data_IF_551834987259
#
_entry.id   IF_551834987259
#
_cell.length_a   1.000
_cell.length_b   1.000
_cell.length_c   1.000
_cell.angle_alpha   90.00
_cell.angle_beta   90.00
_cell.angle_gamma   90.00
#
_symmetry.space_group_name_H-M   'P 1'
#
loop_
_entity.id
_entity.type
_entity.pdbx_description
1 polymer ?
#
# COMPACT_ATOMS: atom_id res chain seq x y z
N UNK A 1 33.20 3.14 16.44
CA UNK A 1 32.64 1.90 16.99
C UNK A 1 31.03 2.06 16.48
N UNK A 2 30.53 2.81 17.53
CA UNK A 2 28.91 3.56 17.96
C UNK A 2 28.06 3.15 16.26
N UNK A 3 28.49 3.72 15.51
CA UNK A 3 27.97 3.62 13.88
C UNK A 3 28.05 1.89 13.51
N UNK A 4 28.97 1.18 13.38
CA UNK A 4 29.09 -0.07 13.40
C UNK A 4 27.57 -0.53 13.74
N UNK A 5 27.66 -0.71 14.87
CA UNK A 5 26.48 -1.44 15.83
C UNK A 5 24.99 -0.77 15.47
N UNK A 6 25.30 0.33 15.15
CA UNK A 6 23.64 0.69 14.46
C UNK A 6 23.97 0.03 13.03
N UNK A 7 24.57 0.15 12.24
CA UNK A 7 24.52 -0.32 10.62
C UNK A 7 24.03 -1.87 10.93
N UNK A 8 25.24 -2.37 11.53
CA UNK A 8 24.78 -3.99 11.48
C UNK A 8 22.94 -4.45 12.30
N UNK A 9 22.55 -3.79 13.07
CA UNK A 9 21.34 -3.81 13.75
C UNK A 9 20.30 -3.74 12.68
N UNK A 10 20.68 -2.67 11.84
CA UNK A 10 19.67 -2.71 10.55
C UNK A 10 19.58 -3.40 9.36
N UNK A 11 20.84 -3.58 8.92
CA UNK A 11 20.74 -4.78 8.54
C UNK A 11 20.75 -5.99 8.61
N UNK A 12 20.45 -7.03 9.64
CA UNK A 12 19.62 -8.03 10.39
C UNK A 12 17.97 -7.63 10.11
N UNK A 13 17.87 -6.15 10.71
CA UNK A 13 16.16 -6.20 10.56
C UNK A 13 15.91 -6.48 9.36
N UNK A 14 16.30 -5.39 8.41
CA UNK A 14 16.36 -5.80 7.08
C UNK A 14 16.19 -7.36 6.38
N UNK A 15 16.83 -7.80 6.90
CA UNK A 15 17.36 -9.33 5.95
C UNK A 15 15.97 -9.88 6.93
N UNK A 16 15.62 -9.57 8.51
CA UNK A 16 14.71 -10.39 8.87
C UNK A 16 13.51 -10.38 7.89
N UNK A 17 13.18 -8.68 7.24
CA UNK A 17 12.00 -9.05 6.94
C UNK A 17 11.84 -9.15 5.50
N UNK A 18 13.05 -9.58 4.92
CA UNK A 18 13.34 -9.65 3.22
C UNK A 18 12.92 -11.27 3.34
N UNK A 19 13.49 -12.18 4.09
CA UNK A 19 13.69 -13.68 4.50
C UNK A 19 12.14 -14.28 4.53
N UNK A 20 11.66 -13.05 5.39
CA UNK A 20 9.80 -13.21 5.93
C UNK A 20 9.02 -13.15 5.21
N UNK A 21 9.40 -12.35 4.04
CA UNK A 21 8.12 -11.72 2.93
C UNK A 21 8.67 -13.20 2.21
N UNK A 22 9.98 -13.42 1.86
CA UNK A 22 10.10 -14.55 0.89
C UNK A 22 9.35 -15.85 1.44
N UNK A 23 9.37 -16.41 2.72
CA UNK A 23 8.95 -17.48 3.42
C UNK A 23 7.56 -17.38 3.12
N UNK A 24 6.97 -15.92 3.81
CA UNK A 24 5.06 -15.86 3.00
C UNK A 24 4.29 -16.03 2.04
N UNK A 25 5.38 -15.55 1.04
CA UNK A 25 4.78 -16.01 -0.51
C UNK A 25 4.93 -17.55 -0.80
N UNK A 26 5.79 -18.17 -0.15
CA UNK A 26 6.86 -19.62 -0.39
C UNK A 26 5.56 -20.39 0.15
N UNK A 27 5.69 -20.56 1.77
CA UNK A 27 4.88 -21.77 2.54
C UNK A 27 3.73 -20.99 2.72
N UNK A 28 3.58 -19.48 2.63
CA UNK A 28 2.44 -19.05 3.17
C UNK A 28 2.37 -18.54 4.52
N UNK A 29 1.63 -17.44 4.58
CA UNK A 29 1.92 -17.15 6.08
C UNK A 29 1.30 -17.26 7.44
N UNK A 30 -0.06 -18.21 7.20
CA UNK A 30 -0.02 -19.04 8.84
C UNK A 30 0.96 -20.09 8.96
N UNK A 31 1.34 -20.76 7.87
CA UNK A 31 2.32 -22.01 7.76
C UNK A 31 3.74 -21.65 8.43
N UNK A 32 4.35 -20.40 8.13
CA UNK A 32 5.50 -19.91 8.09
C UNK A 32 5.64 -19.23 9.78
N UNK A 33 6.95 -20.41 10.73
CA UNK A 33 7.10 -19.93 12.39
C UNK A 33 8.21 -18.84 12.28
N UNK A 34 8.82 -18.56 13.51
CA UNK A 34 9.50 -17.60 13.80
C UNK A 34 11.16 -18.34 13.70
N UNK A 35 10.73 -19.47 14.08
CA UNK A 35 12.07 -20.48 13.59
C UNK A 35 12.53 -20.55 12.28
N UNK A 36 11.45 -20.85 11.49
CA UNK A 36 12.06 -20.88 10.03
C UNK A 36 12.63 -19.30 9.63
N UNK A 37 12.10 -18.41 9.97
CA UNK A 37 12.52 -16.89 9.62
C UNK A 37 14.11 -16.73 10.12
N UNK A 38 13.83 -16.68 11.31
CA UNK A 38 15.20 -16.77 11.86
C UNK A 38 15.98 -17.79 11.32
N UNK A 39 16.05 -19.24 11.13
CA UNK A 39 16.93 -20.23 10.36
C UNK A 39 17.41 -19.50 9.16
N UNK A 40 16.16 -19.08 8.25
CA UNK A 40 16.80 -18.92 6.97
C UNK A 40 17.22 -17.86 6.79
N UNK A 41 17.02 -16.97 7.69
CA UNK A 41 17.97 -15.76 7.80
C UNK A 41 19.47 -15.44 8.52
N UNK A 42 19.75 -16.88 8.84
CA UNK A 42 20.99 -17.50 9.42
C UNK A 42 21.49 -16.61 10.60
N UNK A 43 20.33 -16.36 11.50
CA UNK A 43 19.70 -15.56 12.89
C UNK A 43 19.63 -16.80 13.36
N UNK A 44 19.53 -16.32 15.34
CA UNK A 44 18.64 -17.25 16.10
C UNK A 44 17.27 -16.64 16.61
N UNK A 45 16.66 -17.45 17.55
CA UNK A 45 15.15 -16.82 17.28
C UNK A 45 15.58 -15.69 18.70
N UNK A 46 16.46 -15.48 19.55
CA UNK A 46 16.55 -14.36 20.13
C UNK A 46 17.26 -13.64 19.78
N UNK A 47 17.79 -13.68 18.77
CA UNK A 47 18.01 -12.30 17.72
C UNK A 47 16.56 -11.67 16.99
N UNK A 48 16.10 -13.00 16.43
CA UNK A 48 14.31 -12.38 16.01
C UNK A 48 13.88 -11.12 16.92
N UNK A 49 13.54 -11.93 18.08
CA UNK A 49 12.78 -10.97 19.29
C UNK A 49 13.56 -9.72 19.21
N UNK A 50 15.15 -9.76 19.32
CA UNK A 50 15.36 -8.36 19.91
C UNK A 50 15.11 -7.43 18.38
N UNK A 51 14.38 -7.76 17.35
CA UNK A 51 14.13 -6.69 16.67
C UNK A 51 12.42 -6.78 16.24
N UNK A 52 11.99 -8.08 16.27
CA UNK A 52 10.14 -8.56 16.08
C UNK A 52 9.66 -8.96 17.50
N UNK A 53 8.47 -8.36 18.03
CA UNK A 53 8.18 -9.23 19.23
C UNK A 53 7.30 -10.42 18.63
N UNK A 54 7.32 -10.41 17.55
CA UNK A 54 5.81 -11.12 16.82
C UNK A 54 5.97 -11.15 15.40
N UNK A 55 5.52 -12.08 14.76
CA UNK A 55 5.42 -12.22 13.44
C UNK A 55 4.25 -11.19 12.86
N UNK A 56 3.47 -11.39 13.31
CA UNK A 56 2.45 -9.70 13.26
C UNK A 56 3.06 -8.47 12.80
N UNK A 57 4.50 -8.13 14.14
CA UNK A 57 4.98 -6.60 13.73
C UNK A 57 6.21 -7.34 12.81
N UNK A 58 5.93 -8.16 12.45
CA UNK A 58 7.11 -8.05 10.86
C UNK A 58 6.01 -8.11 10.02
N UNK A 59 4.90 -8.46 9.71
CA UNK A 59 3.60 -8.17 9.00
C UNK A 59 3.58 -6.23 8.78
N UNK A 60 3.40 -5.58 10.32
CA UNK A 60 3.24 -4.31 10.40
C UNK A 60 4.70 -2.97 9.90
N UNK A 61 5.53 -4.02 10.10
CA UNK A 61 6.96 -3.27 9.25
C UNK A 61 7.05 -3.68 8.20
N UNK A 62 6.59 -4.72 7.22
CA UNK A 62 6.18 -4.59 5.93
C UNK A 62 4.95 -3.95 5.16
N UNK A 63 4.43 -3.64 6.09
CA UNK A 63 2.98 -2.59 5.33
C UNK A 63 3.64 -1.08 5.56
N UNK A 64 5.10 -0.77 6.53
CA UNK A 64 5.35 0.65 6.30
C UNK A 64 6.55 0.30 5.33
N UNK A 65 6.85 -0.63 4.98
CA UNK A 65 8.04 -0.79 3.78
C UNK A 65 7.08 -0.59 2.86
N UNK A 66 5.66 -1.15 2.34
CA UNK A 66 5.28 -0.56 1.26
C UNK A 66 4.80 0.53 1.47
N UNK A 67 4.39 1.42 2.19
CA UNK A 67 3.76 3.01 2.25
C UNK A 67 5.24 3.60 1.95
N UNK A 68 6.48 3.34 2.07
CA UNK A 68 8.05 3.62 1.77
C UNK A 68 7.73 3.66 -0.19
N UNK A 69 7.93 2.14 -0.28
CA UNK A 69 7.18 2.21 -1.85
C UNK A 69 6.33 3.22 -2.68
N UNK A 70 5.84 3.79 -1.66
CA UNK A 70 3.75 4.05 -2.42
C UNK A 70 3.98 5.50 -2.15
N UNK A 71 5.71 5.79 -1.82
CA UNK A 71 5.50 7.41 -1.51
C UNK A 71 5.03 7.70 -0.30
N UNK A 72 4.20 7.15 0.22
CA UNK A 72 3.37 7.59 1.37
C UNK A 72 4.33 7.91 2.61
N UNK A 73 4.02 8.86 3.18
CA UNK A 73 4.75 9.56 4.08
C UNK A 73 4.58 10.59 5.10
N UNK A 74 4.24 10.05 6.02
CA UNK A 74 3.76 11.39 7.30
C UNK A 74 4.51 13.10 6.86
N UNK A 75 3.64 13.78 6.23
CA UNK A 75 4.08 15.42 6.14
C UNK A 75 3.57 16.45 7.42
N UNK A 76 4.52 17.32 7.46
CA UNK A 76 4.02 18.33 8.48
C UNK A 76 3.05 19.65 8.15
N UNK A 77 3.01 19.18 6.95
CA UNK A 77 2.22 20.05 6.01
C UNK A 77 0.80 19.96 5.71
N UNK A 78 0.37 18.65 5.58
CA UNK A 78 -0.75 17.85 5.37
C UNK A 78 -1.36 16.87 6.63
N UNK A 79 -2.75 16.40 6.36
CA UNK A 79 -3.02 15.63 7.24
C UNK A 79 -2.81 14.46 6.30
N UNK A 80 -2.90 14.31 5.45
CA UNK A 80 -2.42 13.18 4.66
C UNK A 80 -0.68 12.51 4.44
N UNK A 81 -1.00 11.12 4.52
CA UNK A 81 0.27 10.86 3.96
C UNK A 81 0.69 10.47 2.45
N UNK A 82 -0.47 10.70 1.27
CA UNK A 82 -0.82 10.66 0.22
C UNK A 82 -0.33 11.70 -0.66
N UNK A 83 0.42 12.70 -0.17
CA UNK A 83 0.59 14.17 -0.47
C UNK A 83 -0.17 14.23 -2.26
N UNK A 84 0.75 13.35 -2.95
CA UNK A 84 0.75 12.92 -4.41
C UNK A 84 -0.53 13.13 -4.99
N UNK A 85 -1.61 12.32 -4.37
CA UNK A 85 -2.81 11.72 -4.85
C UNK A 85 -3.59 12.89 -4.42
N UNK A 86 -3.19 13.34 -3.32
CA UNK A 86 -4.11 14.87 -2.81
C UNK A 86 -4.21 15.78 -3.69
N UNK A 87 -2.68 16.38 -4.28
CA UNK A 87 -2.61 17.56 -5.57
C UNK A 87 -2.75 17.14 -7.01
N UNK A 88 -3.53 15.24 -7.02
CA UNK A 88 -4.25 15.15 -8.18
C UNK A 88 -5.28 14.88 -8.44
N UNK A 89 -5.87 14.64 -7.06
CA UNK A 89 -7.17 15.28 -7.06
C UNK A 89 -7.97 16.79 -6.95
N UNK A 90 -7.35 17.26 -6.19
CA UNK A 90 -7.37 18.65 -6.20
C UNK A 90 -7.31 19.30 -7.65
N UNK A 91 -6.08 18.75 -8.63
CA UNK A 91 -6.12 19.49 -9.84
C UNK A 91 -7.16 19.39 -10.36
N UNK A 92 -7.97 18.21 -10.41
CA UNK A 92 -9.15 17.55 -10.74
C UNK A 92 -9.07 17.09 -12.82
N UNK A 93 -7.42 17.15 -13.53
CA UNK A 93 -7.06 17.03 -14.95
C UNK A 93 -7.59 15.33 -15.07
N UNK A 94 -7.99 15.21 -16.06
CA UNK A 94 -7.82 13.42 -16.57
C UNK A 94 -6.55 13.37 -16.78
N UNK A 95 -5.56 13.88 -17.56
CA UNK A 95 -4.36 13.60 -17.93
C UNK A 95 -3.44 13.21 -16.26
N UNK A 96 -3.88 14.01 -15.40
CA UNK A 96 -2.94 14.20 -14.47
C UNK A 96 -3.45 12.94 -13.52
N UNK A 97 -4.54 12.35 -13.72
CA UNK A 97 -5.02 11.34 -12.71
C UNK A 97 -4.41 9.82 -13.85
N UNK A 98 -4.58 10.09 -14.94
CA UNK A 98 -4.57 8.96 -16.26
C UNK A 98 -2.51 8.79 -15.54
N UNK A 99 -2.13 9.88 -15.41
CA UNK A 99 -0.36 9.84 -15.09
C UNK A 99 -0.01 9.07 -13.76
N UNK A 100 -0.84 9.69 -13.07
CA UNK A 100 -0.90 9.30 -11.50
C UNK A 100 -1.30 7.39 -11.93
N UNK A 101 -2.02 7.18 -12.05
CA UNK A 101 -2.67 5.57 -12.33
C UNK A 101 -1.75 5.05 -12.91
N UNK A 102 -1.27 5.36 -13.91
CA UNK A 102 0.24 4.99 -14.65
C UNK A 102 1.28 4.97 -13.76
N UNK A 103 1.85 5.57 -13.57
CA UNK A 103 2.84 6.11 -12.49
C UNK A 103 2.92 4.94 -11.38
N UNK A 104 1.73 4.65 -10.74
CA UNK A 104 1.16 3.72 -9.60
C UNK A 104 1.68 2.50 -10.04
N UNK A 105 0.90 1.73 -11.58
CA UNK A 105 0.97 0.67 -12.31
C UNK A 105 2.44 0.23 -12.28
N UNK A 106 3.41 1.18 -12.76
CA UNK A 106 4.93 0.80 -12.49
C UNK A 106 5.29 0.11 -11.61
N UNK A 107 4.73 0.17 -10.25
CA UNK A 107 5.45 -0.37 -8.56
C UNK A 107 4.83 -1.67 -8.19
N UNK A 108 3.52 -1.85 -9.43
CA UNK A 108 2.65 -3.02 -9.07
C UNK A 108 3.48 -4.73 -8.73
N UNK A 109 4.57 -4.93 -10.04
CA UNK A 109 5.34 -6.04 -9.68
C UNK A 109 5.89 -5.86 -8.00
N UNK A 110 6.62 -5.01 -7.81
CA UNK A 110 7.10 -4.83 -6.51
C UNK A 110 6.00 -4.86 -5.16
N UNK A 111 5.49 -4.15 -5.46
CA UNK A 111 4.27 -4.28 -4.08
C UNK A 111 3.50 -5.29 -3.92
N UNK A 112 3.79 -6.12 -5.25
CA UNK A 112 2.77 -8.00 -5.05
C UNK A 112 2.81 -8.31 -3.89
N UNK A 113 4.25 -8.66 -4.00
CA UNK A 113 4.40 -9.87 -2.42
C UNK A 113 4.04 -9.06 -0.92
N UNK A 114 3.92 -8.23 -0.77
CA UNK A 114 3.87 -7.30 0.04
C UNK A 114 2.15 -7.25 0.10
N UNK A 115 1.49 -7.09 -0.86
CA UNK A 115 -0.11 -7.16 -0.62
C UNK A 115 -0.80 -8.41 -0.35
N UNK A 116 -0.17 -8.74 -1.36
CA UNK A 116 -0.56 -10.94 -0.93
C UNK A 116 -0.66 -11.48 0.48
N UNK A 117 0.63 -10.85 1.00
CA UNK A 117 1.05 -11.22 2.31
C UNK A 117 0.29 -10.88 3.22
N UNK A 118 -0.09 -9.73 3.11
CA UNK A 118 -0.92 -8.58 4.16
C UNK A 118 -2.48 -9.22 3.80
N UNK A 119 -2.78 -9.42 3.10
CA UNK A 119 -4.24 -9.80 2.57
C UNK A 119 -4.67 -11.33 3.36
N UNK A 120 -3.38 -12.24 3.02
CA UNK A 120 -3.56 -13.51 3.90
C UNK A 120 -3.44 -13.46 5.56
N UNK A 121 -2.39 -12.28 6.13
CA UNK A 121 -2.32 -12.19 7.60
C UNK A 121 -3.30 -11.48 7.60
N UNK A 122 -4.26 -10.36 7.68
CA UNK A 122 -5.80 -9.93 7.38
C UNK A 122 -6.59 -11.15 7.61
N UNK A 123 -7.19 -11.88 6.98
CA UNK A 123 -7.52 -13.12 6.83
C UNK A 123 -7.31 -13.77 8.54
N UNK A 124 -6.71 -13.81 9.29
CA UNK A 124 -6.08 -14.58 10.12
C UNK A 124 -5.77 -13.47 11.51
N UNK A 125 -5.16 -12.90 11.12
CA UNK A 125 -4.74 -11.28 12.48
C UNK A 125 -5.33 -10.52 12.63
N UNK A 126 -6.25 -10.33 13.45
CA UNK A 126 -7.19 -8.86 13.75
C UNK A 126 -6.37 -8.09 13.56
N UNK A 127 -5.39 -7.65 14.53
CA UNK A 127 -4.52 -6.10 14.17
C UNK A 127 -4.48 -6.03 13.01
N UNK A 128 -3.92 -6.80 12.28
CA UNK A 128 -3.28 -6.58 10.41
C UNK A 128 -4.24 -6.61 10.06
N UNK A 129 -5.92 -6.74 10.22
CA UNK A 129 -7.04 -6.57 9.34
C UNK A 129 -7.23 -5.08 9.28
N UNK A 130 -7.05 -4.68 11.04
CA UNK A 130 -7.31 -3.27 11.51
C UNK A 130 -6.09 -2.33 10.79
N UNK A 131 -5.22 -2.93 10.79
CA UNK A 131 -4.53 -1.88 10.19
C UNK A 131 -4.59 -1.60 8.77
N UNK A 132 -4.93 -2.61 8.18
CA UNK A 132 -5.33 -2.65 6.43
C UNK A 132 -6.56 -1.68 5.84
N UNK A 133 -7.55 -1.95 7.05
CA UNK A 133 -8.75 -1.22 7.26
C UNK A 133 -8.38 0.27 7.48
N UNK A 134 -7.69 0.85 8.58
CA UNK A 134 -7.47 2.25 8.18
C UNK A 134 -6.58 2.77 7.36
N UNK A 135 -5.18 1.57 6.88
CA UNK A 135 -4.72 1.92 5.69
C UNK A 135 -5.45 2.59 4.40
N UNK A 136 -6.54 1.69 4.11
CA UNK A 136 -7.30 2.34 3.11
C UNK A 136 -8.78 3.22 3.19
N UNK A 137 -8.54 3.21 4.73
CA UNK A 137 -9.78 4.59 5.08
C UNK A 137 -8.56 6.17 5.09
N UNK A 138 -7.21 5.77 4.76
CA UNK A 138 -6.29 6.96 5.10
C UNK A 138 -6.62 7.12 3.45
N UNK A 139 -6.10 6.58 2.70
CA UNK A 139 -6.15 6.98 1.51
C UNK A 139 -7.54 7.36 0.58
N UNK A 140 -8.77 6.61 1.12
CA UNK A 140 -10.24 7.50 1.06
C UNK A 140 -10.27 9.25 1.68
N UNK A 141 -9.95 9.37 3.00
CA UNK A 141 -9.66 10.31 3.44
C UNK A 141 -8.47 11.53 2.51
N UNK A 142 -7.11 10.76 2.03
CA UNK A 142 -6.48 11.32 1.08
C UNK A 142 -7.08 12.58 0.01
N UNK A 143 -8.12 11.81 -0.74
CA UNK A 143 -9.13 11.56 -1.88
C UNK A 143 -9.85 12.77 -1.63
N UNK A 144 -10.35 13.01 -0.47
CA UNK A 144 -11.77 13.83 0.37
C UNK A 144 -10.95 15.15 0.53
N UNK A 145 -9.94 15.03 1.16
CA UNK A 145 -9.18 16.20 1.29
C UNK A 145 -8.92 17.20 -0.09
N UNK A 146 -8.31 16.32 -1.13
CA UNK A 146 -8.12 17.13 -2.47
C UNK A 146 -9.35 17.21 -2.74
N UNK A 147 -10.71 16.45 -2.71
CA UNK A 147 -11.99 17.48 -3.32
C UNK A 147 -12.28 18.28 -2.46
N UNK A 148 -12.01 18.79 -0.89
CA UNK A 148 -12.27 19.59 -0.30
C UNK A 148 -11.61 20.94 -0.75
N UNK A 149 -10.65 20.69 -0.71
CA UNK A 149 -9.27 21.83 -1.24
C UNK A 149 -9.72 22.27 -2.74
N UNK A 150 -10.39 21.64 -3.33
CA UNK A 150 -11.00 22.03 -4.77
C UNK A 150 -12.63 22.70 -4.83
N UNK A 151 -13.12 22.27 -3.59
CA UNK A 151 -14.65 22.56 -3.78
C UNK A 151 -15.62 21.83 -4.68
N UNK A 152 -15.30 20.59 -4.51
CA UNK A 152 -15.47 19.63 -5.89
C UNK A 152 -16.82 18.88 -5.27
N UNK A 153 -17.91 18.53 -5.92
CA UNK A 153 -18.62 17.55 -5.59
C UNK A 153 -19.45 18.00 -4.09
N UNK A 154 -20.77 17.32 -3.91
CA UNK A 154 -21.40 17.82 -3.03
C UNK A 154 -20.32 17.27 -1.57
N UNK A 155 -20.54 18.43 -0.43
CA UNK A 155 -19.54 17.76 1.10
C UNK A 155 -19.67 16.07 1.00
N UNK A 156 -20.97 15.92 1.23
CA UNK A 156 -21.45 14.41 1.96
C UNK A 156 -21.19 13.53 1.09
N UNK A 157 -20.81 13.84 -0.03
CA UNK A 157 -20.39 12.63 -1.06
C UNK A 157 -18.63 12.67 -1.41
N UNK A 158 -18.45 13.12 -1.30
CA UNK A 158 -16.59 13.24 -1.10
C UNK A 158 -15.95 12.33 -0.65
N UNK A 159 -16.14 11.73 0.59
CA UNK A 159 -15.61 10.61 1.22
C UNK A 159 -16.08 9.23 0.53
N UNK A 160 -17.15 8.97 0.22
CA UNK A 160 -17.47 7.91 -0.78
C UNK A 160 -17.09 7.81 -2.23
N UNK A 161 -17.29 9.15 -2.66
CA UNK A 161 -16.27 9.04 -4.53
C UNK A 161 -14.48 8.64 -3.50
N UNK A 162 -13.91 9.10 -2.72
CA UNK A 162 -12.54 8.40 -2.62
C UNK A 162 -12.97 6.57 -2.42
N UNK A 163 -13.59 6.42 -1.31
CA UNK A 163 -14.13 5.13 -1.49
C UNK A 163 -14.54 4.30 -2.65
N UNK A 164 -15.02 4.45 -3.16
CA UNK A 164 -15.37 4.27 -4.57
C UNK A 164 -14.01 4.25 -5.37
N UNK A 165 -13.37 5.28 -5.66
CA UNK A 165 -12.08 5.24 -6.61
C UNK A 165 -11.28 4.22 -6.05
N UNK A 166 -10.69 3.99 -5.25
CA UNK A 166 -9.92 3.26 -4.16
C UNK A 166 -10.06 2.37 -3.75
N UNK A 167 -11.64 1.53 -3.91
CA UNK A 167 -11.97 -0.18 -4.14
C UNK A 167 -11.67 -0.07 -5.87
N UNK A 168 -11.92 0.86 -6.69
CA UNK A 168 -11.68 0.34 -8.04
C UNK A 168 -10.07 -0.14 -7.90
N UNK A 169 -9.16 0.93 -7.75
CA UNK A 169 -8.00 0.65 -7.90
C UNK A 169 -7.02 -0.48 -6.72
N UNK A 170 -7.78 -0.60 -6.27
CA UNK A 170 -7.32 -2.25 -4.93
C UNK A 170 -7.51 -3.21 -5.94
N UNK A 171 -9.02 -3.48 -5.97
CA UNK A 171 -9.89 -4.66 -6.72
C UNK A 171 -8.63 -4.61 -8.31
N UNK A 172 -8.83 -3.38 -9.17
CA UNK A 172 -7.82 -4.11 -10.14
C UNK A 172 -6.54 -4.39 -9.47
N UNK A 173 -5.80 -3.81 -8.61
CA UNK A 173 -4.25 -4.26 -8.37
C UNK A 173 -4.43 -5.75 -7.70
N UNK A 174 -5.49 -6.44 -6.81
CA UNK A 174 -5.20 -7.18 -6.13
C UNK A 174 -5.43 -8.70 -7.30
N UNK A 175 -6.45 -8.11 -8.17
CA UNK A 175 -6.73 -9.25 -9.66
C UNK A 175 -5.68 -8.93 -10.53
N UNK A 176 -5.16 -8.32 -10.70
CA UNK A 176 -3.46 -8.20 -11.45
C UNK A 176 -2.61 -9.52 -11.09
N UNK A 177 -2.42 -9.02 -9.47
CA UNK A 177 -1.51 -9.81 -8.80
C UNK A 177 -2.17 -10.79 -8.41
N UNK A 178 -3.10 -11.51 -8.53
CA UNK A 178 -3.37 -13.13 -8.66
C UNK A 178 -3.77 -13.92 -9.86
N UNK A 179 -3.98 -12.43 -10.59
CA UNK A 179 -4.46 -13.82 -11.82
C UNK A 179 -3.71 -13.12 -13.48
N UNK A 180 -2.78 -12.31 -13.68
CA UNK A 180 -1.95 -11.90 -14.86
C UNK A 180 -2.96 -11.45 -15.82
N UNK A 181 -3.99 -10.87 -15.63
CA UNK A 181 -4.96 -10.07 -16.77
C UNK A 181 -3.74 -10.45 -18.29
N UNK A 182 -4.46 -11.21 -19.18
CA UNK A 182 -3.62 -10.71 -20.37
C UNK A 182 -3.85 -9.51 -21.35
N UNK A 183 -3.92 -8.37 -20.22
CA UNK A 183 -4.51 -7.18 -20.91
C UNK A 183 -2.92 -6.34 -20.71
N UNK A 184 -2.41 -6.37 -21.80
CA UNK A 184 -0.98 -4.85 -21.46
C UNK A 184 -1.49 -3.91 -20.68
N UNK A 185 -0.63 -3.27 -19.18
CA UNK A 185 -1.67 -2.51 -18.21
C UNK A 185 -2.40 -1.27 -19.01
N UNK A 186 -2.09 -0.94 -20.11
CA UNK A 186 -2.76 0.38 -21.00
C UNK A 186 -4.26 0.56 -20.70
N UNK A 187 -4.83 -0.53 -21.57
CA UNK A 187 -6.26 -0.61 -21.66
C UNK A 187 -6.89 -0.40 -20.59
N UNK A 188 -6.48 -1.40 -19.51
CA UNK A 188 -7.24 -1.53 -18.06
C UNK A 188 -7.03 0.06 -17.58
N UNK A 189 -5.96 0.48 -17.48
CA UNK A 189 -5.32 1.52 -16.48
C UNK A 189 -6.42 3.21 -17.65
N UNK A 190 -7.06 2.77 -18.80
CA UNK A 190 -7.56 3.51 -19.91
C UNK A 190 -9.07 3.30 -18.56
N UNK A 191 -9.56 2.35 -18.66
CA UNK A 191 -10.56 2.13 -18.07
C UNK A 191 -10.70 2.69 -16.59
N UNK A 192 -9.90 2.67 -15.99
CA UNK A 192 -9.60 2.91 -14.56
C UNK A 192 -9.70 4.75 -14.57
N UNK A 193 -8.95 4.85 -15.91
CA UNK A 193 -9.02 6.63 -15.49
C UNK A 193 -10.46 6.80 -15.60
N UNK A 194 -10.78 6.72 -16.79
CA UNK A 194 -12.38 7.31 -17.51
C UNK A 194 -13.19 7.23 -15.72
N UNK A 195 -13.18 5.97 -15.04
CA UNK A 195 -14.02 5.77 -13.91
C UNK A 195 -13.40 6.84 -13.07
N UNK A 196 -12.12 7.12 -12.32
CA UNK A 196 -11.75 8.12 -11.69
C UNK A 196 -12.11 9.44 -12.10
N UNK A 197 -11.87 9.77 -13.36
CA UNK A 197 -12.39 10.73 -13.87
C UNK A 197 -13.94 11.43 -13.55
N UNK A 198 -14.58 10.25 -13.92
CA UNK A 198 -16.08 10.36 -13.43
C UNK A 198 -16.69 10.63 -11.83
N UNK A 199 -15.86 10.18 -10.67
CA UNK A 199 -15.73 10.42 -9.87
C UNK A 199 -14.97 11.53 -8.84
N UNK A 200 -13.96 12.25 -9.11
CA UNK A 200 -13.02 13.00 -8.88
C UNK A 200 -12.59 14.04 -10.03
N UNK A 201 -12.74 13.90 -11.26
CA UNK A 201 -12.71 14.91 -12.03
C UNK A 201 -13.45 16.23 -12.49
N UNK A 202 -13.04 16.96 -12.60
CA UNK A 202 -14.36 18.37 -13.38
C UNK A 202 -15.56 17.72 -13.79
N UNK A 203 -16.58 18.02 -13.36
CA UNK A 203 -17.90 17.48 -13.76
C UNK A 203 -17.89 17.68 -15.15
N UNK A 204 -17.95 17.15 -16.26
CA UNK A 204 -18.45 17.32 -17.61
C UNK A 204 -19.13 18.46 -17.59
N UNK A 205 -19.03 19.87 -18.25
CA UNK A 205 -19.89 20.07 -19.04
C UNK A 205 -21.07 20.12 -19.42
N UNK A 206 -22.33 20.26 -18.68
CA UNK A 206 -23.75 19.73 -19.46
C UNK A 206 -23.90 20.96 -20.82
#
# INVERSE_FOLDING_TARGET
MANLRVVQKEQTRQRLLETALELFQSKGYAATTIDDIATAAGTTRVTFYAHFPSRRAVMSALIADLNTILERHESPARASTASALVDVVHAGSAAGIADWLRRQSTRWPIIRPYILSAVVAAAVEPEIRELVDVWSEEVADDIQEGLDLADRFEPTTRHFRGVLAFEMLDRTTQHWIRHQWDIDSDPALEVLTEAWVSLLGHPSAT
#
